data_IF_734494022320
#
_entry.id   IF_734494022320
#
_cell.length_a   1.000
_cell.length_b   1.000
_cell.length_c   1.000
_cell.angle_alpha   90.00
_cell.angle_beta   90.00
_cell.angle_gamma   90.00
#
_symmetry.space_group_name_H-M   'P 1'
#
loop_
_entity.id
_entity.type
_entity.pdbx_description
1 polymer ?
#
# COMPACT_ATOMS: atom_id res chain seq x y z
N UNK A 1 -5.25 -24.19 -9.65
CA UNK A 1 -5.89 -22.53 -9.18
C UNK A 1 -4.02 -21.93 -8.88
N UNK A 2 -3.99 -21.01 -9.57
CA UNK A 2 -2.83 -20.09 -9.71
C UNK A 2 -2.54 -19.55 -8.55
N UNK A 3 -1.24 -20.26 -7.81
CA UNK A 3 -0.83 -19.73 -6.34
C UNK A 3 -0.56 -18.47 -6.66
N UNK A 4 -0.74 -17.60 -5.27
CA UNK A 4 -0.40 -16.33 -5.43
C UNK A 4 0.78 -16.46 -4.86
N UNK A 5 1.61 -15.72 -5.48
CA UNK A 5 3.20 -15.58 -5.07
C UNK A 5 3.57 -14.55 -5.38
N UNK A 6 4.20 -13.75 -3.62
CA UNK A 6 4.77 -12.55 -3.82
C UNK A 6 6.30 -12.58 -4.63
N UNK A 7 6.42 -11.15 -5.15
CA UNK A 7 7.79 -11.02 -6.12
C UNK A 7 8.95 -11.18 -5.05
N UNK A 8 10.21 -11.73 -5.81
CA UNK A 8 11.06 -11.63 -4.82
C UNK A 8 11.46 -10.56 -4.26
N UNK A 9 12.14 -10.69 -2.83
CA UNK A 9 12.99 -9.47 -2.02
C UNK A 9 13.80 -8.74 -3.05
N UNK A 10 13.81 -7.67 -3.47
CA UNK A 10 14.55 -6.76 -3.88
C UNK A 10 16.12 -6.13 -3.29
N UNK A 11 17.06 -6.15 -3.32
CA UNK A 11 18.36 -6.30 -2.64
C UNK A 11 18.19 -4.28 -2.16
N UNK A 12 18.81 -4.37 -1.01
CA UNK A 12 18.93 -2.90 -0.35
C UNK A 12 19.01 -1.79 -1.37
N UNK A 13 20.51 -2.39 -2.40
CA UNK A 13 20.93 -1.52 -3.23
C UNK A 13 19.92 -0.76 -4.08
N UNK A 14 19.06 -1.59 -4.80
CA UNK A 14 18.24 -1.55 -5.63
C UNK A 14 17.03 -0.28 -4.83
N UNK A 15 16.32 -0.81 -3.76
CA UNK A 15 15.41 -0.04 -2.79
C UNK A 15 15.86 1.26 -2.30
N UNK A 16 16.66 1.20 -1.61
CA UNK A 16 16.88 2.78 -1.15
C UNK A 16 18.27 3.11 -0.76
N UNK A 17 19.64 2.17 -1.36
CA UNK A 17 20.88 2.72 -1.46
C UNK A 17 21.59 3.04 -2.51
N UNK A 18 22.66 3.01 -2.99
CA UNK A 18 23.50 3.40 -3.99
C UNK A 18 22.69 3.44 -5.76
N UNK A 19 22.29 2.50 -5.99
CA UNK A 19 21.57 2.33 -6.91
C UNK A 19 19.82 3.02 -7.43
N UNK A 20 19.82 3.28 -6.20
CA UNK A 20 18.28 3.98 -6.22
C UNK A 20 18.49 5.36 -6.79
N UNK A 21 17.60 6.00 -7.49
CA UNK A 21 17.34 6.90 -8.14
C UNK A 21 15.77 7.66 -7.37
N UNK A 22 15.86 8.87 -6.67
CA UNK A 22 14.65 9.52 -6.63
C UNK A 22 14.77 10.71 -7.01
N UNK A 23 13.40 11.06 -7.46
CA UNK A 23 13.10 12.53 -7.81
C UNK A 23 11.69 12.79 -6.80
N UNK A 24 11.66 14.46 -6.80
CA UNK A 24 10.70 14.66 -6.21
C UNK A 24 9.13 14.56 -7.86
N UNK A 25 8.13 14.13 -7.14
CA UNK A 25 7.23 13.51 -7.99
C UNK A 25 6.08 15.02 -8.51
N UNK A 26 6.02 14.72 -9.39
CA UNK A 26 5.13 15.76 -10.55
C UNK A 26 3.84 16.00 -10.08
N UNK A 27 3.66 16.95 -8.84
CA UNK A 27 2.29 17.03 -8.40
C UNK A 27 0.87 17.52 -9.35
N UNK A 28 1.64 18.38 -10.69
CA UNK A 28 0.48 18.75 -11.65
C UNK A 28 -0.08 17.29 -12.37
N UNK A 29 0.39 16.17 -12.67
CA UNK A 29 0.20 15.40 -13.27
C UNK A 29 0.09 13.72 -12.49
N UNK A 30 -1.19 14.22 -11.99
CA UNK A 30 -1.76 12.63 -11.09
C UNK A 30 -1.40 11.67 -11.90
N UNK A 31 -1.88 12.07 -12.98
CA UNK A 31 -2.17 10.26 -13.70
C UNK A 31 -0.93 9.94 -13.84
N UNK A 32 0.16 10.57 -13.87
CA UNK A 32 1.75 10.17 -14.07
C UNK A 32 2.39 9.45 -12.67
N UNK A 33 2.08 10.30 -11.37
CA UNK A 33 2.48 10.08 -10.43
C UNK A 33 1.62 8.51 -9.56
N UNK A 34 0.26 8.62 -9.98
CA UNK A 34 -0.32 7.38 -9.66
C UNK A 34 0.19 6.31 -10.02
N UNK A 35 0.38 5.87 -11.51
CA UNK A 35 1.15 5.35 -12.03
C UNK A 35 2.36 5.16 -11.93
N UNK A 36 3.09 6.08 -11.38
CA UNK A 36 4.71 5.46 -10.54
C UNK A 36 4.34 5.07 -9.28
N UNK A 37 2.92 5.60 -8.47
CA UNK A 37 3.34 4.35 -6.60
C UNK A 37 3.42 2.82 -7.33
N UNK A 38 1.61 3.31 -8.12
CA UNK A 38 1.35 1.34 -8.25
C UNK A 38 2.57 0.50 -8.96
N UNK A 39 3.12 0.87 -9.97
CA UNK A 39 4.40 0.61 -10.70
C UNK A 39 5.04 0.13 -9.38
N UNK A 40 5.54 1.00 -8.03
CA UNK A 40 6.92 0.48 -7.62
C UNK A 40 6.13 0.22 -6.11
N UNK A 41 4.79 0.02 -5.97
CA UNK A 41 4.20 -0.48 -5.12
C UNK A 41 4.07 -2.43 -5.10
N UNK A 42 4.23 -2.68 -6.26
CA UNK A 42 4.38 -3.76 -7.22
C UNK A 42 5.56 -4.73 -7.27
N UNK A 43 6.65 -3.53 -7.81
CA UNK A 43 7.68 -4.30 -8.11
C UNK A 43 8.66 -4.41 -6.77
N UNK A 44 8.49 -3.48 -5.44
CA UNK A 44 9.01 -3.31 -4.25
C UNK A 44 8.02 -4.05 -3.36
N UNK A 45 7.17 -4.94 -3.48
CA UNK A 45 6.11 -5.59 -2.54
C UNK A 45 6.94 -5.85 -1.38
N UNK A 46 7.73 -6.76 -1.59
CA UNK A 46 7.94 -7.60 -0.44
C UNK A 46 9.27 -7.16 0.18
N UNK A 47 9.73 -5.85 -0.24
CA UNK A 47 10.65 -4.98 0.44
C UNK A 47 9.53 -3.95 1.63
N UNK A 48 8.35 -3.68 0.72
CA UNK A 48 7.38 -3.00 1.48
C UNK A 48 7.11 -3.55 2.82
N UNK A 49 6.50 -5.04 2.62
CA UNK A 49 5.88 -5.68 3.56
C UNK A 49 6.71 -5.77 4.62
N UNK A 50 7.71 -6.58 4.18
CA UNK A 50 9.24 -6.41 5.48
C UNK A 50 9.12 -4.87 6.10
N UNK A 51 9.60 -4.17 5.24
CA UNK A 51 9.20 -2.84 5.86
C UNK A 51 8.13 -2.63 6.94
N UNK A 52 7.11 -2.77 6.71
CA UNK A 52 5.79 -2.78 7.51
C UNK A 52 5.94 -3.71 8.50
N UNK A 53 6.76 -4.96 8.65
CA UNK A 53 6.35 -6.12 9.48
C UNK A 53 7.57 -5.29 10.40
N UNK A 54 9.11 -5.30 10.13
CA UNK A 54 9.51 -4.42 11.21
C UNK A 54 9.74 -3.22 12.02
N UNK A 55 8.44 -2.07 11.36
CA UNK A 55 7.76 -1.09 12.20
C UNK A 55 6.74 -1.91 13.10
N UNK A 56 6.03 -2.59 12.56
CA UNK A 56 5.37 -3.34 13.49
C UNK A 56 5.43 -4.38 14.39
N UNK A 57 7.04 -4.83 14.40
CA UNK A 57 7.84 -5.31 15.46
C UNK A 57 8.12 -4.59 16.46
N UNK A 58 8.46 -3.77 15.98
CA UNK A 58 9.24 -2.50 17.09
C UNK A 58 8.12 -2.06 17.81
N UNK A 59 7.35 -1.93 17.68
CA UNK A 59 6.04 -0.66 17.98
C UNK A 59 5.00 -2.23 18.77
N UNK A 60 5.01 -3.16 18.86
CA UNK A 60 4.27 -4.40 18.96
C UNK A 60 5.17 -4.93 20.64
N UNK A 61 6.60 -4.92 20.09
CA UNK A 61 7.00 -5.45 21.42
C UNK A 61 6.72 -4.10 22.63
N UNK A 62 6.71 -3.01 22.16
CA UNK A 62 6.44 -1.87 23.19
C UNK A 62 5.04 -1.82 23.82
N UNK A 63 3.76 -2.13 22.66
CA UNK A 63 2.50 -2.38 23.16
C UNK A 63 1.38 -3.39 22.54
N UNK A 64 2.07 -4.91 22.56
CA UNK A 64 1.12 -5.47 21.74
C UNK A 64 -0.02 -5.46 21.55
N UNK A 65 -1.08 -5.56 23.05
CA UNK A 65 -2.02 -5.27 23.30
C UNK A 65 -2.69 -4.17 21.94
N UNK A 66 -2.48 -3.27 22.32
CA UNK A 66 -2.43 -1.87 21.93
C UNK A 66 -2.37 -1.81 20.04
N UNK A 67 -1.26 -2.25 19.79
CA UNK A 67 -0.71 -3.36 18.33
C UNK A 67 -2.18 -3.92 17.57
N UNK A 68 -2.17 -5.38 18.49
CA UNK A 68 -3.39 -6.13 17.69
C UNK A 68 -4.91 -5.35 18.01
N UNK A 69 -4.93 -4.17 19.03
CA UNK A 69 -6.28 -3.42 18.74
C UNK A 69 -6.56 -2.47 17.60
N UNK A 70 -5.68 -2.10 17.68
CA UNK A 70 -5.01 -1.33 16.17
C UNK A 70 -5.14 -1.81 14.83
N UNK A 71 -4.54 -3.37 14.78
CA UNK A 71 -4.84 -4.04 13.43
C UNK A 71 -6.26 -4.50 13.29
N UNK A 72 -6.83 -4.70 14.47
CA UNK A 72 -8.31 -5.26 14.26
C UNK A 72 -8.88 -3.85 14.09
N UNK A 73 -9.30 -2.87 14.65
CA UNK A 73 -9.94 -1.79 14.20
C UNK A 73 -9.77 -1.82 12.68
N UNK A 74 -8.48 -1.81 12.04
CA UNK A 74 -8.05 -1.30 10.82
C UNK A 74 -8.46 -2.43 10.04
N UNK A 75 -8.52 -3.62 10.25
CA UNK A 75 -8.76 -4.99 9.07
C UNK A 75 -10.35 -4.67 9.29
N UNK A 76 -11.38 -3.98 10.22
CA UNK A 76 -12.67 -3.92 10.15
C UNK A 76 -12.81 -2.76 9.54
N UNK A 77 -12.57 -1.77 9.31
CA UNK A 77 -13.08 -0.31 8.72
C UNK A 77 -12.27 -0.82 6.87
N UNK A 78 -11.38 -1.46 6.65
CA UNK A 78 -11.31 -1.59 5.46
C UNK A 78 -12.26 -2.91 4.66
N UNK A 79 -12.69 -3.94 5.74
CA UNK A 79 -13.51 -4.72 5.43
C UNK A 79 -14.69 -4.93 4.94
N UNK A 80 -15.38 -3.46 6.45
CA UNK A 80 -16.86 -2.96 6.18
C UNK A 80 -16.59 -1.89 4.76
N UNK A 81 -15.75 -1.35 4.62
CA UNK A 81 -15.37 -0.46 3.21
C UNK A 81 -15.42 -0.93 2.00
N UNK A 82 -15.02 -2.81 1.91
CA UNK A 82 -15.19 -3.40 0.85
C UNK A 82 -16.40 -3.69 0.74
N UNK A 83 -16.93 -4.29 1.67
CA UNK A 83 -18.31 -4.56 1.76
C UNK A 83 -19.46 -3.61 1.60
N UNK A 84 -19.42 -2.48 1.66
CA UNK A 84 -19.65 -1.38 1.76
C UNK A 84 -19.58 -0.85 -0.03
N UNK A 85 -18.63 -1.11 -0.64
CA UNK A 85 -18.88 -0.88 -1.53
C UNK A 85 -18.91 -1.86 -2.77
N UNK A 86 -19.16 -3.03 -2.31
CA UNK A 86 -19.64 -3.90 -3.10
C UNK A 86 -21.39 -4.10 -3.07
N UNK A 87 -21.68 -3.88 -1.85
CA UNK A 87 -23.14 -3.46 -1.86
C UNK A 87 -23.76 -2.10 -2.56
N UNK A 88 -23.24 -0.85 -1.84
CA UNK A 88 -23.31 0.46 -2.86
C UNK A 88 -22.92 0.76 -3.96
N UNK A 89 -23.70 1.13 -4.82
CA UNK A 89 -22.82 1.68 -6.19
C UNK A 89 -22.06 2.98 -6.11
N UNK A 90 -22.36 4.15 -5.26
CA UNK A 90 -21.90 5.20 -4.89
C UNK A 90 -20.70 5.04 -4.06
N UNK A 91 -20.17 3.94 -3.33
CA UNK A 91 -19.29 3.71 -2.22
C UNK A 91 -18.34 3.20 -3.51
N UNK A 92 -18.88 2.23 -4.77
CA UNK A 92 -18.18 1.49 -5.05
C UNK A 92 -17.47 2.31 -6.49
N UNK A 93 -17.81 3.62 -6.77
CA UNK A 93 -17.54 4.65 -7.96
C UNK A 93 -16.58 5.07 -7.19
N UNK A 94 -17.05 5.79 -6.20
CA UNK A 94 -16.09 6.77 -5.18
C UNK A 94 -14.64 5.84 -5.00
N UNK A 95 -14.73 4.50 -4.63
CA UNK A 95 -13.69 3.80 -4.38
C UNK A 95 -12.68 3.55 -5.61
N UNK A 96 -13.09 3.57 -6.87
CA UNK A 96 -12.44 3.50 -8.01
C UNK A 96 -12.01 4.89 -8.76
N UNK A 97 -12.61 5.76 -8.27
CA UNK A 97 -12.52 6.95 -8.67
C UNK A 97 -11.72 8.01 -7.60
N UNK A 98 -11.44 7.75 -6.94
CA UNK A 98 -10.91 7.97 -5.71
C UNK A 98 -10.07 7.09 -4.45
N UNK A 99 -9.61 6.53 -4.97
CA UNK A 99 -8.64 4.99 -4.26
C UNK A 99 -7.86 5.97 -2.95
N UNK A 100 -6.79 7.04 -3.10
CA UNK A 100 -6.57 7.80 -2.37
C UNK A 100 -7.08 8.22 -1.34
N UNK A 101 -8.52 8.99 -1.41
CA UNK A 101 -9.58 8.96 -0.60
C UNK A 101 -9.91 7.88 0.26
N UNK A 102 -10.00 7.21 -0.40
CA UNK A 102 -10.68 5.72 0.18
C UNK A 102 -9.90 5.36 1.13
N UNK A 103 -8.67 5.23 1.17
CA UNK A 103 -7.45 4.65 1.54
C UNK A 103 -7.32 5.92 3.28
N UNK A 104 -7.55 6.91 3.01
CA UNK A 104 -7.69 8.26 3.54
C UNK A 104 -8.75 8.29 4.64
N UNK A 105 -9.78 7.60 3.92
CA UNK A 105 -11.30 7.41 5.27
C UNK A 105 -11.33 6.41 5.49
N UNK A 106 -10.49 5.45 5.18
CA UNK A 106 -10.26 4.36 5.88
C UNK A 106 -9.54 4.16 7.50
N UNK A 107 -8.11 4.67 6.91
CA UNK A 107 -7.30 5.93 8.01
C UNK A 107 -8.29 6.20 9.24
N UNK A 108 -8.67 7.10 8.30
CA UNK A 108 -9.31 8.00 9.31
C UNK A 108 -10.66 7.72 10.20
N UNK A 109 -11.54 6.54 9.66
CA UNK A 109 -12.59 6.22 10.48
C UNK A 109 -11.40 5.65 11.34
N UNK A 110 -10.39 4.65 11.23
CA UNK A 110 -9.45 3.66 12.27
C UNK A 110 -9.42 4.63 13.14
N UNK A 111 -8.44 6.06 12.66
CA UNK A 111 -8.17 6.92 13.62
C UNK A 111 -9.19 7.50 14.99
N UNK A 112 -10.39 7.45 13.98
CA UNK A 112 -11.71 8.23 15.15
C UNK A 112 -12.43 6.64 16.48
N UNK A 113 -11.99 5.73 15.79
CA UNK A 113 -12.93 4.62 16.57
C UNK A 113 -11.43 4.19 18.03
N UNK A 114 -10.33 4.63 17.79
CA UNK A 114 -8.67 4.74 18.13
C UNK A 114 -9.07 5.87 19.26
N UNK A 115 -9.73 6.52 19.16
CA UNK A 115 -9.38 8.13 19.81
C UNK A 115 -10.14 7.55 21.12
N UNK A 116 -10.99 6.90 20.94
CA UNK A 116 -12.39 6.10 21.81
C UNK A 116 -11.60 5.17 22.78
N UNK A 117 -11.14 4.54 22.15
CA UNK A 117 -10.47 2.94 22.49
C UNK A 117 -8.99 3.12 23.38
N UNK A 118 -8.27 4.49 22.89
CA UNK A 118 -7.35 5.03 23.68
C UNK A 118 -5.94 4.24 23.08
N UNK A 119 -6.05 3.92 21.84
CA UNK A 119 -4.49 2.97 20.67
C UNK A 119 -4.09 4.26 19.77
N UNK A 120 -4.23 5.70 20.22
CA UNK A 120 -4.07 6.63 19.05
C UNK A 120 -2.23 6.67 18.67
N UNK A 121 -1.56 6.61 19.45
CA UNK A 121 -0.29 6.65 19.42
C UNK A 121 -0.09 5.21 18.89
N UNK A 122 0.05 4.25 18.78
CA UNK A 122 0.40 2.63 18.51
C UNK A 122 -0.30 2.68 16.96
N UNK A 123 -1.38 3.25 16.94
CA UNK A 123 -1.90 3.17 14.86
C UNK A 123 -1.32 4.44 14.63
N UNK A 124 -1.04 5.29 15.11
CA UNK A 124 -0.09 6.43 14.03
C UNK A 124 1.56 5.98 13.81
N UNK A 125 1.96 5.13 14.85
CA UNK A 125 3.22 5.11 14.70
C UNK A 125 3.46 3.58 14.26
N UNK A 126 2.30 2.58 14.58
CA UNK A 126 2.84 1.41 14.09
C UNK A 126 2.36 0.88 12.74
N UNK A 127 0.82 1.49 12.36
CA UNK A 127 0.45 1.25 11.55
C UNK A 127 0.48 2.27 10.46
N UNK A 128 -0.05 3.45 10.63
CA UNK A 128 -0.34 4.85 9.46
C UNK A 128 0.88 5.12 9.07
N UNK A 129 2.27 5.46 9.81
CA UNK A 129 2.91 5.96 9.41
C UNK A 129 4.59 4.86 8.50
N UNK A 130 3.95 3.94 8.73
CA UNK A 130 4.53 2.81 8.07
C UNK A 130 3.78 3.05 6.48
N UNK A 131 2.86 3.08 6.50
CA UNK A 131 2.10 2.66 5.30
C UNK A 131 2.45 4.36 4.80
N UNK A 132 2.60 5.26 5.19
CA UNK A 132 2.88 6.79 4.75
C UNK A 132 4.54 6.99 4.13
N UNK A 133 5.25 6.14 4.93
CA UNK A 133 6.96 5.75 4.49
C UNK A 133 6.54 5.01 3.38
N UNK A 134 5.91 4.12 2.65
CA UNK A 134 6.25 3.05 1.36
C UNK A 134 5.36 4.35 0.88
N UNK A 135 4.17 4.44 0.77
CA UNK A 135 3.77 5.74 0.03
C UNK A 135 4.82 7.22 -0.62
N UNK A 136 5.26 7.47 0.38
CA UNK A 136 6.60 8.69 -0.02
C UNK A 136 7.03 7.98 -0.76
N UNK A 137 7.73 6.33 -0.53
CA UNK A 137 8.80 5.99 -0.76
C UNK A 137 8.39 5.60 -2.70
N UNK A 138 7.32 5.24 -2.63
CA UNK A 138 6.31 4.63 -3.96
C UNK A 138 6.94 6.14 -4.91
N UNK A 139 6.52 7.03 -3.97
CA UNK A 139 6.00 8.38 -5.08
C UNK A 139 7.49 8.90 -5.36
N UNK A 140 8.59 9.04 -4.86
CA UNK A 140 10.35 9.63 -5.03
C UNK A 140 10.29 8.62 -5.98
N UNK A 141 10.18 7.37 -5.95
CA UNK A 141 11.52 6.17 -6.55
C UNK A 141 11.23 6.24 -7.66
N UNK A 142 12.06 6.54 -8.43
CA UNK A 142 12.73 6.64 -10.24
C UNK A 142 12.37 5.82 -10.58
N UNK A 143 12.13 4.98 -11.75
CA UNK A 143 12.42 3.66 -12.49
C UNK A 143 13.42 3.29 -13.02
N UNK A 144 14.33 2.30 -13.10
CA UNK A 144 15.65 2.17 -13.99
C UNK A 144 15.25 1.54 -15.40
N UNK A 145 16.10 1.56 -16.31
CA UNK A 145 15.42 0.97 -17.19
C UNK A 145 15.57 -0.54 -17.42
N UNK A 146 16.05 -1.30 -17.01
CA UNK A 146 16.33 -2.62 -16.52
C UNK A 146 14.96 -2.96 -15.62
N UNK A 147 13.60 -2.19 -14.60
CA UNK A 147 13.07 -2.36 -13.88
C UNK A 147 12.09 -2.30 -15.00
N UNK A 148 12.06 -1.65 -16.17
CA UNK A 148 11.10 -1.25 -17.22
C UNK A 148 10.89 -2.99 -18.36
N UNK A 149 11.93 -3.63 -18.24
CA UNK A 149 12.00 -4.70 -18.78
C UNK A 149 11.40 -6.25 -18.26
N UNK A 150 12.18 -6.01 -17.17
CA UNK A 150 11.58 -7.06 -15.75
C UNK A 150 10.22 -7.07 -15.81
N UNK A 151 9.11 -5.85 -15.19
CA UNK A 151 7.75 -5.38 -15.56
C UNK A 151 6.99 -6.28 -16.84
N UNK A 152 7.43 -5.93 -17.37
CA UNK A 152 6.75 -6.62 -18.85
C UNK A 152 7.36 -8.10 -19.23
N UNK A 153 8.00 -8.36 -18.39
CA UNK A 153 7.86 -10.40 -17.92
C UNK A 153 6.84 -10.50 -16.87
N UNK A 154 7.38 -9.95 -16.05
CA UNK A 154 6.25 -10.01 -14.68
C UNK A 154 4.42 -9.42 -14.57
N UNK A 155 3.93 -8.47 -15.76
CA UNK A 155 3.16 -8.54 -15.42
C UNK A 155 2.09 -9.15 -15.99
N UNK A 156 2.44 -10.07 -16.82
CA UNK A 156 1.44 -11.45 -17.20
C UNK A 156 1.04 -12.49 -15.46
N UNK A 157 1.73 -12.13 -14.37
CA UNK A 157 1.35 -12.54 -12.95
C UNK A 157 0.88 -11.35 -11.77
N UNK A 158 0.81 -9.94 -12.10
CA UNK A 158 1.45 -8.66 -11.22
C UNK A 158 -0.34 -9.15 -10.36
N UNK A 159 -1.39 -9.68 -11.54
CA UNK A 159 -2.78 -9.31 -10.67
C UNK A 159 -3.21 -10.15 -9.55
N UNK A 160 -2.14 -11.50 -9.66
CA UNK A 160 -1.85 -12.08 -8.19
C UNK A 160 -1.07 -12.22 -7.21
N UNK A 161 -0.27 -11.21 -7.03
CA UNK A 161 0.47 -10.71 -6.22
C UNK A 161 -0.31 -10.10 -4.60
N UNK A 162 -0.24 -10.53 -3.26
CA UNK A 162 -0.93 -9.61 -2.37
C UNK A 162 -1.35 -8.11 -2.36
N UNK A 163 0.11 -7.93 -3.08
CA UNK A 163 -0.50 -6.18 -3.20
C UNK A 163 -1.14 -5.75 -4.52
N UNK A 164 -0.95 -6.51 -5.53
CA UNK A 164 -1.73 -6.44 -6.70
C UNK A 164 -3.49 -6.86 -5.91
N UNK A 165 -4.06 -7.37 -5.07
CA UNK A 165 -5.06 -7.96 -4.82
C UNK A 165 -5.72 -6.57 -4.06
N UNK A 166 -4.90 -5.96 -3.18
CA UNK A 166 -4.95 -5.18 -2.22
C UNK A 166 -5.09 -3.60 -3.05
N UNK A 167 -4.48 -3.36 -4.03
CA UNK A 167 -4.74 -2.48 -4.80
C UNK A 167 -6.16 -2.69 -5.69
N UNK A 168 -6.38 -3.70 -6.31
CA UNK A 168 -7.50 -4.20 -6.57
C UNK A 168 -8.43 -3.79 -6.06
N UNK A 169 -8.54 -4.54 -4.40
CA UNK A 169 -9.72 -3.96 -3.43
C UNK A 169 -9.79 -2.64 -3.04
N UNK A 170 -8.57 -1.83 -3.42
CA UNK A 170 -9.05 -0.46 -2.87
C UNK A 170 -9.19 0.11 -4.55
N UNK A 171 -10.05 -0.47 -5.56
CA UNK A 171 -10.32 -0.05 -7.33
C UNK A 171 -8.69 0.06 -8.13
N UNK A 172 -7.66 0.12 -7.69
CA UNK A 172 -6.95 0.52 -8.55
C UNK A 172 -6.26 -0.62 -9.08
N UNK A 173 -7.31 -0.94 -10.70
CA UNK A 173 -6.56 -2.32 -11.26
C UNK A 173 -5.26 -1.50 -12.09
N UNK A 174 -4.72 -2.31 -12.18
CA UNK A 174 -3.55 -2.54 -13.08
C UNK A 174 -4.09 -2.66 -14.30
N UNK A 175 -4.10 -1.96 -15.53
CA UNK A 175 -4.83 -2.32 -16.81
C UNK A 175 -3.32 -2.88 -17.35
N UNK A 176 -3.09 -4.15 -17.13
CA UNK A 176 -1.93 -4.87 -17.51
C UNK A 176 -2.09 -4.60 -19.51
N UNK A 177 -1.07 -3.88 -19.63
CA UNK A 177 -0.57 -3.40 -20.93
C UNK A 177 -1.05 -1.96 -21.55
N UNK A 178 -0.45 -0.92 -21.07
CA UNK A 178 0.22 -0.33 -22.25
C UNK A 178 1.64 -0.07 -22.29
#
# INVERSE_FOLDING_TARGET
>A
MADVQPPPLRSLDDFILGSARFAVPDIRNFERLNNRIINNLLYYQSNYFLSVIIFLAVVGYVQPMQLFLGATVVTLAFLGFVWAAENQASVRRFRRTHPSLSLTAILGASYLFLTVLGGVAVFLFGIAFPILLVLIHASVRLRSLKNKLENKLESIGLKRTPMGLLLEALGQEQEAGS
#
